data_IF_836766405911
#
_entry.id   IF_836766405911
#
_cell.length_a   1.000
_cell.length_b   1.000
_cell.length_c   1.000
_cell.angle_alpha   90.00
_cell.angle_beta   90.00
_cell.angle_gamma   90.00
#
_symmetry.space_group_name_H-M   'P 1'
#
loop_
_entity.id
_entity.type
_entity.pdbx_description
1 polymer ?
#
# COMPACT_ATOMS: atom_id res chain seq x y z
N UNK A 1 -19.24 -11.43 5.66
CA UNK A 1 -19.28 -10.07 7.09
C UNK A 1 -20.68 -10.29 7.45
N UNK A 2 -21.37 -10.35 8.68
CA UNK A 2 -22.50 -10.23 9.01
C UNK A 2 -22.59 -9.20 9.43
N UNK A 3 -23.08 -8.61 8.08
CA UNK A 3 -23.84 -7.18 8.77
C UNK A 3 -24.43 -7.32 10.33
N UNK A 4 -24.03 -6.71 11.40
CA UNK A 4 -24.63 -7.32 12.75
C UNK A 4 -26.94 -6.44 12.57
N UNK A 5 -27.72 -7.22 12.55
CA UNK A 5 -28.90 -7.15 12.12
C UNK A 5 -29.41 -6.03 12.85
N UNK A 6 -29.07 -5.96 14.56
CA UNK A 6 -29.48 -5.50 15.55
C UNK A 6 -28.26 -3.62 15.21
N UNK A 7 -27.54 -3.45 14.71
CA UNK A 7 -26.71 -2.09 14.67
C UNK A 7 -27.40 -1.64 12.89
N UNK A 8 -27.68 -0.52 12.80
CA UNK A 8 -27.45 0.45 11.67
C UNK A 8 -26.38 1.02 11.71
N UNK A 9 -25.38 1.13 10.50
CA UNK A 9 -24.44 1.80 10.40
C UNK A 9 -24.83 3.31 9.89
N UNK A 10 -24.02 4.46 10.16
CA UNK A 10 -24.44 5.76 9.91
C UNK A 10 -23.72 6.10 8.61
N UNK A 11 -22.26 5.16 8.67
CA UNK A 11 -21.91 5.27 6.49
C UNK A 11 -21.30 3.88 6.52
N UNK A 12 -21.16 3.11 5.26
CA UNK A 12 -20.82 2.48 4.33
C UNK A 12 -20.11 3.06 3.53
N UNK A 13 -19.11 2.33 3.36
CA UNK A 13 -17.91 2.88 1.94
C UNK A 13 -17.40 1.37 2.18
N UNK A 14 -17.93 0.38 0.94
CA UNK A 14 -18.00 -0.95 0.73
C UNK A 14 -16.55 -0.45 -0.67
N UNK A 15 -16.33 -1.34 -1.06
CA UNK A 15 -15.07 -1.21 -2.41
C UNK A 15 -16.15 -2.41 -3.25
N UNK A 16 -16.09 -1.84 -4.06
CA UNK A 16 -17.20 -2.37 -5.26
C UNK A 16 -16.23 -1.69 -6.51
N UNK A 17 -15.80 -3.02 -8.03
CA UNK A 17 -15.46 -2.35 -9.07
C UNK A 17 -16.23 -1.51 -9.70
N UNK A 18 -15.81 -0.51 -10.02
CA UNK A 18 -16.51 0.41 -11.10
C UNK A 18 -17.17 1.78 -9.59
N UNK A 19 -17.30 1.14 -8.83
CA UNK A 19 -18.47 2.20 -7.85
C UNK A 19 -17.27 3.37 -7.20
N UNK A 20 -17.52 4.83 -7.47
CA UNK A 20 -17.12 5.52 -6.47
C UNK A 20 -18.20 6.29 -5.55
N UNK A 21 -18.57 5.84 -4.13
CA UNK A 21 -19.48 5.90 -3.09
C UNK A 21 -19.20 7.30 -2.93
N UNK A 22 -20.70 8.31 -3.31
CA UNK A 22 -21.12 9.07 -3.41
C UNK A 22 -20.34 10.27 -2.35
N UNK A 23 -20.06 9.77 -1.13
CA UNK A 23 -19.74 10.50 -0.31
C UNK A 23 -18.15 10.59 -0.17
N UNK A 24 -17.54 9.59 -0.78
CA UNK A 24 -16.17 9.62 -0.84
C UNK A 24 -15.23 10.38 -1.93
N UNK A 25 -14.63 11.35 -1.54
CA UNK A 25 -13.87 12.30 -2.27
C UNK A 25 -12.46 11.65 -2.63
N UNK A 26 -11.94 11.55 -3.62
CA UNK A 26 -10.67 11.06 -3.78
C UNK A 26 -9.92 12.06 -4.70
N UNK A 27 -8.88 12.55 -4.09
CA UNK A 27 -7.61 13.39 -4.61
C UNK A 27 -6.38 12.42 -4.86
N UNK A 28 -5.78 12.68 -6.11
CA UNK A 28 -4.49 12.23 -6.31
C UNK A 28 -4.14 13.49 -7.35
N UNK A 29 -2.75 14.14 -7.21
CA UNK A 29 -2.61 15.24 -8.18
C UNK A 29 -1.43 14.65 -9.09
N UNK A 30 -1.92 13.54 -9.51
CA UNK A 30 -0.94 12.83 -10.83
C UNK A 30 -1.78 11.46 -11.34
N UNK A 31 -1.43 11.25 -12.15
CA UNK A 31 -1.99 9.74 -12.78
C UNK A 31 -0.78 8.65 -12.00
N UNK A 32 -1.81 7.09 -11.62
CA UNK A 32 -1.18 6.08 -11.25
C UNK A 32 -1.76 4.66 -12.12
N UNK A 33 -1.16 4.06 -11.69
CA UNK A 33 -1.21 2.60 -12.18
C UNK A 33 -2.30 1.58 -11.66
N UNK A 34 -3.29 0.35 -11.62
CA UNK A 34 -3.92 -0.59 -11.59
C UNK A 34 -3.60 -1.52 -12.25
N UNK A 35 -3.80 -2.52 -11.25
CA UNK A 35 -4.18 -4.32 -12.30
C UNK A 35 -6.03 -4.35 -12.42
N UNK A 36 -5.86 -4.84 -13.63
CA UNK A 36 -7.36 -5.13 -13.86
C UNK A 36 -7.76 -6.23 -13.82
N UNK A 37 -8.77 -6.83 -13.95
CA UNK A 37 -9.56 -8.17 -13.44
C UNK A 37 -9.38 -8.89 -14.92
N UNK A 38 -8.52 -8.67 -15.98
CA UNK A 38 -7.69 -9.57 -17.03
C UNK A 38 -6.12 -9.80 -16.50
N UNK A 39 -6.00 -9.08 -15.75
CA UNK A 39 -4.17 -9.58 -15.14
C UNK A 39 -3.26 -8.14 -15.65
N UNK A 40 -3.75 -7.21 -16.25
CA UNK A 40 -3.41 -5.98 -17.30
C UNK A 40 -3.19 -5.04 -16.41
N UNK A 41 -1.85 -4.16 -16.20
CA UNK A 41 -1.46 -2.90 -15.98
C UNK A 41 -2.28 -2.19 -16.39
N UNK A 42 -3.06 -1.46 -16.10
CA UNK A 42 -4.14 0.19 -16.84
C UNK A 42 -3.44 1.15 -15.70
N UNK A 43 -3.27 2.61 -16.63
CA UNK A 43 -3.11 3.81 -16.27
C UNK A 43 -4.59 4.53 -15.76
N UNK A 44 -4.63 5.13 -14.66
CA UNK A 44 -5.66 5.71 -14.12
C UNK A 44 -5.44 6.96 -13.90
N UNK A 45 -6.11 8.38 -14.40
CA UNK A 45 -6.07 9.13 -14.26
C UNK A 45 -6.19 10.15 -12.71
N UNK A 46 -5.58 11.46 -12.83
CA UNK A 46 -6.05 12.37 -11.74
C UNK A 46 -7.42 11.83 -10.84
N UNK A 47 -7.50 11.97 -10.05
CA UNK A 47 -8.68 12.36 -8.98
C UNK A 47 -9.77 10.45 -9.35
N UNK A 48 -9.18 9.75 -9.46
CA UNK A 48 -9.50 8.31 -10.08
C UNK A 48 -9.39 7.55 -8.81
N UNK A 49 -10.51 6.77 -8.30
CA UNK A 49 -10.27 5.59 -7.68
C UNK A 49 -9.94 4.59 -8.33
N UNK A 50 -8.87 4.05 -7.68
CA UNK A 50 -8.42 2.16 -8.47
C UNK A 50 -8.88 0.91 -7.37
N UNK A 51 -9.34 0.63 -8.21
CA UNK A 51 -10.40 -0.52 -7.61
C UNK A 51 -8.88 -1.66 -8.66
N UNK A 52 -8.39 -2.35 -7.21
CA UNK A 52 -7.26 -3.13 -8.16
C UNK A 52 -7.27 -4.61 -8.14
N UNK A 53 -6.61 -5.40 -8.64
CA UNK A 53 -7.31 -7.04 -8.65
C UNK A 53 -5.97 -7.62 -8.88
N UNK A 54 -6.14 -8.87 -8.07
CA UNK A 54 -5.25 -10.07 -8.37
C UNK A 54 -4.83 -10.50 -9.96
N UNK A 55 -3.78 -10.06 -9.77
CA UNK A 55 -2.67 -10.06 -11.27
C UNK A 55 -3.10 -11.83 -11.36
N UNK A 56 -3.08 -12.75 -10.41
CA UNK A 56 -2.91 -13.91 -10.85
C UNK A 56 -4.26 -14.82 -11.10
N UNK A 57 -5.10 -14.38 -10.41
CA UNK A 57 -6.88 -15.26 -9.74
C UNK A 57 -8.05 -13.97 -10.78
N UNK A 58 -7.28 -12.83 -10.99
CA UNK A 58 -8.82 -11.60 -11.45
C UNK A 58 -9.23 -11.37 -10.90
N UNK A 59 -9.08 -11.64 -8.96
CA UNK A 59 -10.04 -11.24 -7.81
C UNK A 59 -9.81 -10.26 -7.37
N UNK A 60 -11.01 -9.25 -7.35
CA UNK A 60 -10.64 -8.16 -6.77
C UNK A 60 -10.28 -8.06 -5.29
N UNK A 61 -9.19 -6.66 -4.75
CA UNK A 61 -8.87 -6.72 -4.09
C UNK A 61 -9.21 -5.39 -3.32
N UNK A 62 -10.09 -4.49 -4.13
CA UNK A 62 -10.61 -3.58 -3.03
C UNK A 62 -9.16 -2.18 -3.52
N UNK A 63 -9.72 -1.14 -2.83
CA UNK A 63 -9.20 -0.10 -3.54
C UNK A 63 -7.74 -0.14 -2.80
N UNK A 64 -6.98 0.26 -4.24
CA UNK A 64 -5.78 0.53 -3.84
C UNK A 64 -5.66 2.01 -3.31
N UNK A 65 -4.71 2.10 -2.01
CA UNK A 65 -4.53 3.55 -1.81
C UNK A 65 -2.97 3.47 -1.23
N UNK A 66 -2.05 4.18 -1.52
CA UNK A 66 -0.95 3.76 -1.51
C UNK A 66 -0.03 5.81 -1.61
N UNK A 67 0.70 5.96 -0.63
CA UNK A 67 1.97 6.81 -0.40
C UNK A 67 2.47 7.48 -1.38
N UNK A 68 2.95 8.67 -1.26
CA UNK A 68 3.88 9.03 -2.86
C UNK A 68 5.52 8.12 -2.63
N UNK A 69 5.32 7.97 -4.28
CA UNK A 69 6.42 7.30 -5.06
C UNK A 69 7.19 7.57 -5.48
N UNK A 70 8.68 7.38 -6.04
CA UNK A 70 9.66 7.85 -6.68
C UNK A 70 10.24 6.37 -7.28
N UNK A 71 9.87 6.70 -8.91
CA UNK A 71 10.32 5.65 -9.69
C UNK A 71 11.76 6.46 -10.37
N UNK A 72 13.39 5.98 -9.11
CA UNK A 72 14.18 6.50 -9.29
C UNK A 72 14.66 5.97 -10.98
N UNK A 73 14.79 4.87 -11.68
CA UNK A 73 15.57 4.31 -12.82
C UNK A 73 14.65 5.01 -14.26
N UNK A 74 15.54 5.85 -14.79
CA UNK A 74 15.16 6.11 -16.45
C UNK A 74 14.62 4.93 -17.05
N UNK A 75 13.85 4.93 -17.85
CA UNK A 75 13.36 4.30 -18.97
C UNK A 75 13.06 2.33 -18.62
N UNK A 76 12.08 2.56 -17.44
CA UNK A 76 11.80 1.60 -16.64
C UNK A 76 11.09 0.47 -17.77
N UNK A 77 10.60 0.72 -18.80
CA UNK A 77 10.02 0.18 -20.12
C UNK A 77 10.92 -0.17 -21.20
N UNK A 78 11.93 0.09 -21.43
CA UNK A 78 13.26 0.14 -22.24
C UNK A 78 14.63 -0.57 -21.71
N UNK A 79 14.96 -1.64 -21.27
CA UNK A 79 16.34 -1.98 -21.16
C UNK A 79 17.22 -2.00 -22.33
N UNK A 80 17.01 -1.41 -23.93
CA UNK A 80 17.98 -0.90 -24.90
C UNK A 80 18.29 0.08 -24.66
N UNK A 81 17.83 1.28 -24.05
CA UNK A 81 18.07 2.71 -23.65
C UNK A 81 19.38 2.88 -23.09
N UNK A 82 20.11 3.93 -23.52
CA UNK A 82 21.53 3.84 -23.40
C UNK A 82 22.13 3.94 -21.58
N UNK A 83 21.28 4.24 -20.92
CA UNK A 83 21.18 3.95 -19.14
C UNK A 83 21.76 2.87 -18.44
N UNK A 84 20.98 1.33 -19.62
CA UNK A 84 20.89 0.11 -18.96
C UNK A 84 22.77 -0.08 -19.67
N UNK A 85 23.31 -0.68 -18.87
CA UNK A 85 24.79 -1.41 -19.32
C UNK A 85 23.98 -3.20 -19.11
N UNK A 86 24.79 -3.96 -20.95
CA UNK A 86 24.32 -4.79 -21.45
C UNK A 86 25.51 -5.70 -21.56
N UNK A 87 25.62 -7.11 -20.44
CA UNK A 87 26.69 -8.03 -21.23
C UNK A 87 26.50 -9.15 -21.82
N UNK A 88 26.94 -9.42 -22.88
CA UNK A 88 26.23 -11.10 -23.76
C UNK A 88 24.62 -11.27 -23.80
N UNK A 89 24.06 -9.68 -23.87
CA UNK A 89 22.47 -9.74 -24.08
C UNK A 89 22.62 -9.15 -25.18
N UNK A 90 21.08 -9.52 -26.08
CA UNK A 90 20.71 -8.43 -26.88
C UNK A 90 18.69 -7.80 -26.57
N UNK A 91 18.76 -7.04 -26.61
CA UNK A 91 17.53 -6.36 -25.95
C UNK A 91 16.86 -5.52 -27.15
N UNK A 92 15.66 -5.73 -27.20
CA UNK A 92 14.65 -5.40 -27.90
C UNK A 92 12.80 -5.03 -27.77
N UNK A 93 12.83 -3.52 -28.09
CA UNK A 93 11.19 -3.36 -27.20
C UNK A 93 10.41 -4.26 -28.36
N UNK A 94 9.89 -5.09 -28.81
CA UNK A 94 8.90 -5.59 -29.55
C UNK A 94 7.64 -6.52 -29.54
N UNK A 95 7.52 -6.71 -27.83
CA UNK A 95 7.11 -7.45 -27.19
C UNK A 95 5.60 -6.31 -26.53
N UNK A 96 4.33 -7.17 -26.37
CA UNK A 96 3.26 -6.46 -25.26
C UNK A 96 3.62 -6.35 -23.78
N UNK A 97 3.58 -5.68 -23.36
CA UNK A 97 4.10 -5.25 -22.24
C UNK A 97 3.24 -5.53 -21.29
N UNK A 98 3.35 -5.98 -19.72
CA UNK A 98 2.27 -6.20 -18.65
C UNK A 98 0.85 -5.13 -18.66
N UNK A 99 1.33 -4.12 -19.60
CA UNK A 99 -0.42 -3.14 -19.46
C UNK A 99 -1.09 -3.88 -21.19
N UNK A 100 -0.68 -4.67 -21.84
CA UNK A 100 -0.89 -5.57 -22.84
C UNK A 100 -0.44 -4.39 -24.40
N UNK A 101 0.29 -3.58 -24.49
CA UNK A 101 0.11 -2.51 -25.07
C UNK A 101 1.17 -3.33 -26.15
N UNK A 102 1.15 -3.40 -27.31
CA UNK A 102 2.40 -4.13 -28.35
C UNK A 102 3.13 -2.92 -28.48
N UNK A 103 4.53 -3.85 -27.99
CA UNK A 103 6.03 -2.69 -27.92
C UNK A 103 6.14 -1.88 -26.67
N UNK A 104 5.07 -2.30 -25.33
CA UNK A 104 5.49 -1.16 -24.72
C UNK A 104 6.44 -2.47 -23.67
N UNK A 105 6.66 -3.69 -24.30
CA UNK A 105 7.71 -4.84 -23.28
C UNK A 105 8.93 -4.58 -23.86
N UNK A 106 10.28 -5.25 -23.39
CA UNK A 106 11.28 -5.27 -23.73
C UNK A 106 11.91 -6.81 -23.65
N UNK A 107 12.20 -7.32 -24.89
CA UNK A 107 12.60 -8.58 -25.00
C UNK A 107 14.15 -8.57 -24.28
N UNK A 108 14.91 -9.59 -23.97
CA UNK A 108 16.26 -9.86 -22.87
C UNK A 108 16.04 -10.88 -23.67
N UNK A 109 17.04 -11.46 -24.39
CA UNK A 109 17.66 -12.58 -24.88
C UNK A 109 19.49 -12.86 -24.62
N UNK A 110 19.72 -13.52 -23.77
CA UNK A 110 21.02 -14.13 -23.70
C UNK A 110 21.86 -14.87 -24.87
N UNK A 111 22.77 -14.42 -25.31
CA UNK A 111 23.67 -14.46 -26.49
C UNK A 111 25.01 -15.15 -25.66
N UNK A 112 25.13 -15.26 -24.56
CA UNK A 112 25.62 -16.07 -23.68
C UNK A 112 25.62 -16.75 -22.77
N UNK A 113 26.46 -17.88 -21.48
CA UNK A 113 25.91 -17.95 -20.36
C UNK A 113 25.70 -15.95 -19.49
N UNK A 114 25.39 -16.24 -18.27
CA UNK A 114 25.42 -15.33 -17.23
C UNK A 114 24.91 -14.02 -18.07
N UNK A 115 24.57 -13.65 -19.18
CA UNK A 115 23.74 -12.36 -19.58
C UNK A 115 22.98 -11.49 -18.93
N UNK A 116 23.71 -10.26 -18.75
CA UNK A 116 23.50 -8.90 -17.72
C UNK A 116 22.63 -8.14 -18.40
N UNK A 117 21.57 -7.06 -17.52
CA UNK A 117 21.37 -5.73 -18.25
C UNK A 117 21.12 -5.16 -16.05
N UNK A 118 22.24 -4.16 -16.36
CA UNK A 118 22.03 -3.11 -15.11
C UNK A 118 21.65 -1.96 -15.45
N UNK A 119 21.85 -1.21 -14.49
CA UNK A 119 21.63 0.14 -14.46
C UNK A 119 21.89 0.62 -12.78
N UNK A 120 23.11 1.43 -13.01
CA UNK A 120 23.76 1.97 -11.68
C UNK A 120 22.87 3.50 -11.47
N UNK A 121 22.71 3.87 -10.26
CA UNK A 121 22.09 5.26 -9.97
C UNK A 121 22.97 5.71 -8.78
N UNK A 122 23.20 6.92 -8.85
CA UNK A 122 23.69 7.95 -7.71
C UNK A 122 22.75 8.19 -6.38
N UNK A 123 22.43 7.82 -5.70
CA UNK A 123 21.62 7.78 -4.36
C UNK A 123 22.65 7.35 -3.23
N UNK A 124 21.74 8.38 -2.07
CA UNK A 124 22.21 8.31 -0.68
C UNK A 124 21.61 7.16 -0.02
N UNK A 125 22.75 6.47 0.73
CA UNK A 125 22.04 5.08 1.50
C UNK A 125 20.82 5.36 2.22
N UNK A 126 19.70 3.97 1.67
CA UNK A 126 18.46 4.10 2.43
C UNK A 126 17.81 2.60 2.00
N UNK A 127 16.62 2.32 2.74
CA UNK A 127 16.07 1.06 2.10
C UNK A 127 15.85 1.22 0.86
N UNK A 128 15.60 0.62 -0.15
CA UNK A 128 15.90 0.55 -1.62
C UNK A 128 14.50 -1.62 -1.81
N UNK A 129 13.41 -0.60 -3.17
CA UNK A 129 12.49 -1.68 -3.26
C UNK A 129 13.17 -1.42 -4.53
N UNK A 130 13.76 -2.57 -5.34
CA UNK A 130 13.51 -3.43 -7.11
C UNK A 130 12.92 -4.15 -7.58
N UNK A 131 11.76 -3.67 -8.08
CA UNK A 131 10.89 -4.32 -8.65
C UNK A 131 10.95 -4.23 -10.24
N UNK A 132 10.09 -5.46 -10.85
CA UNK A 132 10.43 -5.68 -12.36
C UNK A 132 9.19 -6.83 -12.92
N UNK A 133 8.82 -6.17 -14.09
CA UNK A 133 7.08 -7.44 -14.44
C UNK A 133 7.89 -8.21 -15.31
N UNK A 134 8.34 -9.68 -15.11
CA UNK A 134 9.28 -10.38 -15.80
C UNK A 134 8.25 -11.76 -16.57
N UNK A 135 7.63 -11.89 -17.75
CA UNK A 135 7.08 -12.65 -18.47
C UNK A 135 8.79 -13.60 -18.69
N UNK A 136 8.03 -14.77 -19.16
CA UNK A 136 8.95 -16.07 -19.36
C UNK A 136 8.97 -16.26 -20.81
N UNK A 137 10.02 -16.20 -21.94
CA UNK A 137 9.58 -17.06 -23.27
C UNK A 137 10.23 -18.08 -22.54
N UNK A 138 11.81 -18.32 -22.72
CA UNK A 138 12.52 -20.00 -23.03
C UNK A 138 13.37 -19.30 -21.70
N UNK A 139 12.83 -20.60 -20.96
CA UNK A 139 14.13 -20.16 -19.65
C UNK A 139 14.75 -21.67 -19.31
N UNK A 140 15.48 -21.83 -19.35
CA UNK A 140 16.26 -23.07 -18.76
C UNK A 140 17.33 -22.94 -18.00
N UNK A 141 18.05 -22.22 -17.79
CA UNK A 141 18.91 -21.35 -16.76
C UNK A 141 17.76 -20.76 -15.16
N UNK A 142 18.58 -20.38 -14.42
CA UNK A 142 18.48 -18.82 -13.54
C UNK A 142 17.82 -17.86 -14.32
N UNK A 143 17.01 -17.43 -13.71
CA UNK A 143 16.77 -16.07 -13.82
C UNK A 143 16.66 -15.45 -12.57
N UNK A 144 17.88 -14.47 -12.56
CA UNK A 144 18.08 -13.43 -10.99
C UNK A 144 17.54 -12.29 -10.79
N UNK A 145 17.58 -11.42 -10.25
CA UNK A 145 17.73 -9.54 -9.88
C UNK A 145 18.95 -9.63 -8.88
N UNK A 146 19.12 -8.17 -9.32
CA UNK A 146 20.15 -7.82 -8.08
C UNK A 146 19.65 -6.05 -7.76
N UNK A 147 20.49 -5.57 -6.96
CA UNK A 147 20.62 -3.96 -6.39
C UNK A 147 21.78 -3.82 -5.99
N UNK A 148 22.69 -4.50 -5.94
CA UNK A 148 24.00 -4.46 -5.83
C UNK A 148 25.10 -4.62 -6.97
N UNK A 149 24.43 -4.21 -8.28
CA UNK A 149 25.70 -4.83 -9.65
C UNK A 149 26.24 -6.05 -9.41
N UNK A 150 25.17 -6.85 -9.46
CA UNK A 150 25.52 -8.40 -9.19
C UNK A 150 26.64 -8.90 -8.43
N UNK A 151 27.30 -8.27 -7.66
CA UNK A 151 27.79 -8.89 -6.53
C UNK A 151 26.98 -10.18 -5.83
N UNK A 152 25.43 -9.61 -5.92
CA UNK A 152 24.86 -10.73 -5.11
C UNK A 152 23.41 -10.72 -6.16
N UNK A 153 23.11 -12.15 -6.69
CA UNK A 153 21.77 -12.21 -7.70
C UNK A 153 21.05 -12.98 -7.12
N UNK A 154 19.66 -12.78 -6.80
CA UNK A 154 18.52 -13.37 -6.12
C UNK A 154 18.11 -14.15 -7.53
N UNK A 155 18.15 -15.13 -7.26
CA UNK A 155 17.07 -16.25 -7.98
C UNK A 155 15.17 -16.29 -7.96
N UNK A 156 14.90 -15.16 -9.27
CA UNK A 156 13.05 -15.26 -8.89
C UNK A 156 12.48 -16.42 -10.00
N UNK A 157 12.91 -17.63 -10.31
CA UNK A 157 12.63 -18.27 -11.47
C UNK A 157 11.71 -18.71 -11.58
N UNK A 158 11.44 -19.28 -9.91
CA UNK A 158 10.34 -20.59 -9.39
C UNK A 158 9.38 -19.04 -9.25
N UNK A 159 9.45 -17.92 -8.88
CA UNK A 159 8.19 -16.82 -9.03
C UNK A 159 7.51 -16.67 -10.33
N UNK A 160 8.19 -17.24 -11.47
CA UNK A 160 7.44 -16.92 -12.95
C UNK A 160 6.44 -17.87 -13.37
N UNK A 161 5.90 -17.46 -14.44
CA UNK A 161 4.47 -18.26 -14.45
C UNK A 161 4.37 -18.10 -16.26
N UNK A 162 4.75 -19.21 -17.20
CA UNK A 162 4.30 -19.18 -18.34
C UNK A 162 3.18 -18.44 -18.69
N UNK A 163 3.59 -17.54 -19.68
CA UNK A 163 2.37 -17.16 -20.52
C UNK A 163 1.49 -15.73 -19.47
N UNK A 164 2.17 -15.47 -18.11
CA UNK A 164 2.05 -14.22 -17.63
C UNK A 164 3.43 -13.50 -17.33
N UNK A 165 2.70 -11.94 -17.37
CA UNK A 165 3.63 -11.27 -16.43
C UNK A 165 3.97 -11.51 -15.08
N UNK A 166 5.00 -11.73 -13.98
CA UNK A 166 5.03 -11.86 -12.82
C UNK A 166 5.94 -10.58 -11.96
N UNK A 167 5.53 -9.81 -11.00
CA UNK A 167 5.90 -9.00 -10.60
C UNK A 167 6.81 -9.33 -9.53
N UNK A 168 8.24 -9.58 -9.58
CA UNK A 168 9.60 -9.53 -8.67
C UNK A 168 9.90 -8.80 -8.09
N UNK A 169 10.04 -8.70 -6.71
CA UNK A 169 10.63 -7.41 -5.86
C UNK A 169 11.76 -8.23 -4.76
N UNK A 170 13.21 -7.17 -5.10
CA UNK A 170 13.99 -7.23 -4.38
C UNK A 170 14.23 -6.16 -2.95
N UNK A 171 14.41 -6.28 -1.86
CA UNK A 171 14.37 -5.22 -0.84
C UNK A 171 15.75 -4.90 -0.49
N UNK A 172 16.34 -4.15 0.02
CA UNK A 172 17.32 -4.00 0.64
C UNK A 172 18.19 -2.44 1.06
N UNK A 173 19.16 -2.60 1.97
CA UNK A 173 19.97 -1.40 2.26
C UNK A 173 20.74 -0.97 1.23
N UNK A 174 20.90 -0.04 0.59
CA UNK A 174 22.20 0.40 -0.37
C UNK A 174 22.00 2.13 -0.57
N UNK A 175 23.37 2.31 -0.97
CA UNK A 175 23.78 3.30 -1.12
C UNK A 175 24.44 3.13 -2.84
N UNK A 176 24.18 4.01 -4.06
CA UNK A 176 24.51 3.67 -4.99
C UNK A 176 24.11 2.56 -6.09
N UNK A 177 22.96 2.39 -5.94
CA UNK A 177 22.71 1.00 -6.27
C UNK A 177 22.55 0.80 -7.50
N UNK A 178 23.09 -0.65 -8.24
CA UNK A 178 23.05 -1.17 -9.44
C UNK A 178 22.14 -2.14 -9.38
N UNK A 179 20.89 -1.99 -10.09
CA UNK A 179 20.00 -2.86 -10.31
C UNK A 179 20.12 -3.69 -11.78
N UNK A 180 19.56 -4.70 -11.58
CA UNK A 180 19.73 -5.32 -12.85
C UNK A 180 18.99 -6.75 -13.03
N UNK A 181 19.18 -7.50 -14.54
CA UNK A 181 18.44 -8.93 -14.17
C UNK A 181 19.86 -10.03 -14.90
N UNK A 182 20.05 -11.03 -14.68
CA UNK A 182 20.37 -11.81 -15.13
C UNK A 182 19.74 -13.15 -15.66
N UNK A 183 20.34 -13.83 -16.58
CA UNK A 183 19.89 -15.25 -17.39
C UNK A 183 20.85 -15.70 -17.35
N UNK A 184 21.25 -16.70 -16.74
CA UNK A 184 22.38 -17.96 -16.54
C UNK A 184 22.54 -18.53 -17.92
N UNK A 185 21.88 -18.87 -18.43
CA UNK A 185 21.89 -19.99 -19.34
C UNK A 185 21.76 -19.20 -21.18
N UNK A 186 22.69 -19.42 -22.16
CA UNK A 186 22.80 -18.61 -23.21
C UNK A 186 21.43 -19.40 -24.26
N UNK A 187 21.04 -18.68 -24.93
CA UNK A 187 19.61 -18.96 -25.34
C UNK A 187 18.37 -18.47 -24.64
N UNK A 188 18.62 -18.43 -23.58
CA UNK A 188 17.19 -17.83 -22.39
C UNK A 188 16.94 -16.30 -23.08
N UNK A 189 15.69 -16.40 -22.85
CA UNK A 189 14.67 -15.12 -23.24
C UNK A 189 13.66 -14.66 -22.36
N UNK A 190 13.29 -13.80 -21.67
CA UNK A 190 12.07 -13.19 -21.17
C UNK A 190 11.87 -11.55 -21.42
N UNK A 191 10.48 -11.54 -21.57
CA UNK A 191 10.45 -10.05 -21.54
C UNK A 191 10.36 -9.46 -19.98
N UNK A 192 10.87 -8.18 -19.81
CA UNK A 192 10.77 -7.20 -18.43
C UNK A 192 10.02 -6.10 -19.02
N UNK A 193 9.34 -5.56 -18.08
CA UNK A 193 8.51 -4.23 -18.01
C UNK A 193 8.29 -3.91 -16.76
N UNK A 194 7.91 -2.26 -16.76
CA UNK A 194 8.10 -2.09 -15.18
C UNK A 194 9.00 -1.50 -14.48
N UNK A 195 10.39 -1.69 -15.28
CA UNK A 195 11.28 -1.84 -13.68
C UNK A 195 11.44 -0.83 -13.43
N UNK A 196 11.37 -0.69 -11.58
CA UNK A 196 11.39 0.38 -11.03
C UNK A 196 12.37 0.20 -9.78
N UNK A 197 12.85 1.23 -9.51
CA UNK A 197 13.49 0.97 -8.09
C UNK A 197 12.98 2.57 -7.74
N UNK A 198 12.18 2.01 -5.74
CA UNK A 198 11.50 2.80 -5.07
C UNK A 198 12.46 3.38 -3.85
N UNK A 199 12.22 3.98 -3.38
CA UNK A 199 12.08 4.46 -1.65
C UNK A 199 11.67 3.55 -0.36
N UNK A 200 12.23 2.89 0.16
CA UNK A 200 11.33 2.04 1.41
C UNK A 200 10.70 0.34 1.24
N UNK A 201 10.22 -0.10 2.22
CA UNK A 201 10.12 -1.38 2.28
C UNK A 201 9.32 -2.37 1.35
N UNK A 202 8.89 -1.73 0.06
CA UNK A 202 8.00 -2.59 -0.99
C UNK A 202 7.59 -1.71 -1.96
N UNK A 203 7.54 -2.80 -3.10
CA UNK A 203 7.27 -1.84 -4.63
C UNK A 203 5.41 -1.70 -3.86
N UNK A 204 5.53 -0.40 -4.53
CA UNK A 204 3.95 0.13 -5.18
C UNK A 204 3.42 0.01 -6.52
N UNK A 205 2.27 0.29 -7.04
CA UNK A 205 2.08 0.62 -8.49
C UNK A 205 2.90 0.70 -9.32
N UNK A 206 2.84 0.46 -10.22
CA UNK A 206 3.55 0.81 -11.48
C UNK A 206 3.45 2.34 -11.95
N UNK A 207 5.20 3.00 -12.13
CA UNK A 207 5.22 4.50 -12.28
C UNK A 207 6.42 4.33 -13.57
N UNK A 208 5.86 4.41 -14.34
CA UNK A 208 6.31 4.64 -15.76
C UNK A 208 6.99 5.51 -15.64
N UNK A 209 8.70 5.40 -16.33
CA UNK A 209 9.48 6.41 -16.42
C UNK A 209 9.88 6.58 -17.84
N UNK A 210 10.45 7.95 -18.41
CA UNK A 210 11.17 8.06 -19.91
C UNK A 210 12.76 8.25 -19.25
N UNK A 211 13.34 9.63 -19.79
CA UNK A 211 14.53 9.97 -20.05
C UNK A 211 15.37 9.99 -18.62
N UNK A 212 13.68 10.31 -17.36
CA UNK A 212 14.58 10.39 -15.86
C UNK A 212 13.48 10.13 -14.66
N UNK A 213 13.33 10.09 -12.73
CA UNK A 213 12.99 10.08 -12.49
C UNK A 213 11.16 10.43 -12.66
N UNK A 214 10.31 9.46 -12.37
CA UNK A 214 9.20 10.18 -12.11
C UNK A 214 8.65 9.89 -10.41
N UNK A 215 7.87 10.76 -10.50
CA UNK A 215 6.91 10.71 -8.74
C UNK A 215 5.44 10.86 -9.10
N UNK A 216 4.76 9.53 -8.38
CA UNK A 216 3.38 9.31 -7.76
C UNK A 216 2.80 10.06 -6.97
N UNK A 217 1.80 11.04 -6.80
CA UNK A 217 1.25 11.51 -5.81
C UNK A 217 0.38 10.85 -4.94
N UNK A 218 0.13 10.73 -3.44
CA UNK A 218 -0.33 9.76 -2.80
C UNK A 218 -2.18 9.75 -2.65
N UNK A 219 -2.14 8.83 -2.76
CA UNK A 219 -3.62 8.40 -2.38
C UNK A 219 -4.46 9.42 -1.37
N UNK A 220 -5.78 10.03 -1.27
CA UNK A 220 -6.51 11.15 -0.78
C UNK A 220 -7.98 10.73 -0.56
N UNK A 221 -8.35 9.43 0.52
CA UNK A 221 -9.59 9.27 0.23
C UNK A 221 -10.37 9.89 1.53
N UNK A 222 -11.06 10.73 1.63
CA UNK A 222 -11.68 11.87 2.43
C UNK A 222 -13.39 11.86 2.27
N UNK A 223 -14.02 11.69 3.38
CA UNK A 223 -15.64 12.15 3.66
C UNK A 223 -15.27 13.50 3.92
N UNK A 224 -15.33 14.47 3.74
CA UNK A 224 -15.65 15.77 4.30
C UNK A 224 -16.93 16.01 5.28
N UNK A 225 -18.30 16.17 5.08
CA UNK A 225 -19.13 16.44 5.56
C UNK A 225 -19.71 14.57 6.50
N UNK A 226 -19.55 15.06 7.80
CA UNK A 226 -19.88 14.40 9.19
C UNK A 226 -21.60 14.35 9.22
N UNK A 227 -22.13 15.54 9.32
CA UNK A 227 -22.64 15.89 10.19
C UNK A 227 -24.10 14.93 10.34
N UNK A 228 -24.84 14.04 9.03
CA UNK A 228 -25.59 13.36 8.99
C UNK A 228 -25.57 12.29 10.08
N UNK A 229 -24.50 11.82 10.18
CA UNK A 229 -24.11 10.37 10.89
C UNK A 229 -23.05 9.70 11.41
N UNK A 230 -22.65 11.38 12.42
CA UNK A 230 -21.54 11.12 12.77
C UNK A 230 -21.83 11.71 14.86
N UNK A 231 -21.52 10.76 15.81
CA UNK A 231 -21.92 11.08 16.96
C UNK A 231 -20.44 11.40 17.62
N UNK A 232 -20.67 12.56 17.90
CA UNK A 232 -19.69 13.56 18.66
C UNK A 232 -19.13 12.78 20.28
N UNK A 233 -20.45 11.96 20.65
CA UNK A 233 -20.20 11.65 22.20
C UNK A 233 -19.55 10.35 22.14
N UNK A 234 -19.62 9.32 21.07
CA UNK A 234 -19.34 7.79 21.13
C UNK A 234 -19.58 7.55 20.18
N UNK A 235 -18.95 6.04 19.70
CA UNK A 235 -19.10 5.51 18.00
C UNK A 235 -18.65 4.58 18.03
N UNK A 236 -18.38 3.59 17.38
CA UNK A 236 -17.73 2.58 16.40
C UNK A 236 -17.25 2.71 15.10
N UNK A 237 -15.97 1.86 14.47
CA UNK A 237 -15.36 2.49 13.01
C UNK A 237 -14.91 0.84 13.35
N UNK A 238 -15.39 0.59 12.05
CA UNK A 238 -14.51 -1.07 11.29
C UNK A 238 -13.93 -0.92 10.19
N UNK A 239 -12.49 -1.07 9.93
CA UNK A 239 -11.83 -1.04 8.53
C UNK A 239 -11.79 -2.59 8.36
N UNK A 240 -11.43 -2.89 6.99
CA UNK A 240 -10.99 -3.89 6.45
C UNK A 240 -9.96 -3.60 5.59
N UNK A 241 -8.75 -4.06 5.63
CA UNK A 241 -7.93 -3.33 4.92
C UNK A 241 -6.58 -4.59 4.60
N UNK A 242 -6.07 -4.48 3.91
CA UNK A 242 -4.84 -5.31 3.40
C UNK A 242 -3.32 -4.63 3.09
N UNK A 243 -2.72 -4.39 3.54
CA UNK A 243 -1.32 -3.99 3.44
C UNK A 243 -0.54 -4.97 2.50
N UNK A 244 0.41 -4.27 1.23
CA UNK A 244 1.06 -4.61 0.60
C UNK A 244 2.07 -5.53 1.54
N UNK A 245 2.39 -5.95 2.43
CA UNK A 245 3.52 -6.34 2.63
C UNK A 245 3.37 -6.91 4.24
N UNK A 246 4.09 -8.12 5.08
CA UNK A 246 3.85 -8.11 6.41
C UNK A 246 4.13 -6.72 7.11
N UNK A 247 4.40 -7.25 8.39
CA UNK A 247 4.91 -6.36 9.39
C UNK A 247 6.03 -5.19 9.42
N UNK A 248 5.78 -4.03 9.95
CA UNK A 248 6.61 -2.72 9.48
C UNK A 248 8.04 -2.78 10.31
N UNK A 249 8.96 -2.82 9.51
CA UNK A 249 10.42 -2.85 10.00
C UNK A 249 10.12 -1.90 11.41
N UNK A 250 11.33 -2.72 12.02
CA UNK A 250 11.29 -1.63 13.03
C UNK A 250 11.64 -0.23 12.86
N UNK A 251 11.39 0.75 13.55
CA UNK A 251 11.83 2.52 12.80
C UNK A 251 11.00 3.14 11.78
N UNK A 252 9.99 1.88 11.05
CA UNK A 252 9.47 2.69 10.06
C UNK A 252 8.09 3.46 10.33
N UNK A 253 7.80 4.36 9.64
CA UNK A 253 6.85 5.64 9.78
C UNK A 253 5.86 4.38 10.13
N UNK A 254 4.86 5.01 11.39
CA UNK A 254 3.33 4.22 11.15
C UNK A 254 2.35 4.22 10.15
N UNK A 255 1.33 3.23 10.10
CA UNK A 255 0.52 3.73 8.72
C UNK A 255 -0.49 4.00 9.40
N UNK A 256 -1.60 5.10 8.70
CA UNK A 256 -3.07 5.40 9.14
C UNK A 256 -3.99 4.81 8.23
N UNK A 257 -4.79 3.82 8.62
CA UNK A 257 -5.92 2.61 8.22
C UNK A 257 -7.00 4.34 8.40
N UNK A 258 -7.16 4.26 9.16
CA UNK A 258 -8.68 5.53 9.17
C UNK A 258 -8.24 6.80 10.18
N UNK A 259 -8.08 7.61 10.16
CA UNK A 259 -8.28 8.87 10.78
C UNK A 259 -9.30 10.27 10.60
N UNK A 260 -10.10 10.39 12.27
CA UNK A 260 -11.35 11.61 12.02
C UNK A 260 -10.60 12.88 12.52
N UNK A 261 -10.81 13.96 11.81
CA UNK A 261 -10.16 14.94 12.33
C UNK A 261 -10.17 16.67 11.24
N UNK A 262 -9.89 17.65 11.90
CA UNK A 262 -9.01 18.56 11.33
C UNK A 262 -8.09 18.39 10.49
N UNK A 263 -7.35 19.24 10.21
CA UNK A 263 -5.95 19.36 9.45
C UNK A 263 -4.70 19.76 10.22
N UNK A 264 -5.38 20.19 11.70
CA UNK A 264 -4.49 21.14 12.45
C UNK A 264 -3.38 19.89 12.93
N UNK A 265 -2.63 20.59 12.97
CA UNK A 265 -1.59 19.36 14.27
C UNK A 265 -2.05 19.27 15.49
N UNK A 266 -3.40 20.40 16.51
CA UNK A 266 -3.71 20.20 17.92
C UNK A 266 -4.28 18.56 17.64
N UNK A 267 -3.82 18.44 19.03
CA UNK A 267 -4.05 16.82 19.35
C UNK A 267 -5.70 17.07 19.86
N UNK A 268 -6.35 17.87 19.86
CA UNK A 268 -7.67 17.15 20.56
C UNK A 268 -8.94 16.94 19.34
N UNK A 269 -8.84 17.14 18.49
CA UNK A 269 -9.86 16.62 17.40
C UNK A 269 -9.62 15.82 16.52
N UNK A 270 -8.78 14.16 17.15
CA UNK A 270 -8.32 13.49 16.11
C UNK A 270 -8.78 11.82 16.69
N UNK A 271 -9.33 11.09 15.80
CA UNK A 271 -9.46 9.62 16.25
C UNK A 271 -8.30 9.37 15.02
N UNK A 272 -7.87 8.33 15.66
CA UNK A 272 -7.19 7.56 14.47
C UNK A 272 -7.13 5.85 14.70
N UNK A 273 -6.90 4.83 13.38
CA UNK A 273 -6.55 3.68 13.65
C UNK A 273 -5.71 3.20 12.84
N UNK A 274 -4.39 2.97 13.16
CA UNK A 274 -2.66 2.89 13.06
C UNK A 274 -2.14 1.50 12.65
N UNK A 275 -1.56 0.74 11.97
CA UNK A 275 -0.49 -0.01 11.96
C UNK A 275 0.74 1.12 12.16
N UNK A 276 1.20 -0.43 13.03
CA UNK A 276 2.50 0.14 14.44
C UNK A 276 3.61 -0.37 13.46
N UNK A 277 4.90 0.13 13.66
CA UNK A 277 6.44 -0.90 13.80
C UNK A 277 6.40 -1.82 14.89
N UNK A 278 7.04 -3.13 14.37
CA UNK A 278 7.18 -4.28 15.30
C UNK A 278 7.54 -3.36 16.69
N UNK A 279 7.12 -3.46 17.84
CA UNK A 279 7.16 -2.51 18.90
C UNK A 279 6.12 -3.32 19.92
N UNK A 280 6.11 -4.43 19.84
CA UNK A 280 5.05 -5.18 20.55
C UNK A 280 3.61 -4.70 20.80
N UNK A 281 3.43 -3.47 20.07
CA UNK A 281 2.18 -2.90 20.02
C UNK A 281 2.08 -3.37 18.42
N UNK A 282 1.01 -3.60 17.33
CA UNK A 282 1.36 -3.87 16.15
C UNK A 282 -0.15 -3.00 15.53
N UNK A 283 -1.32 -3.13 16.65
CA UNK A 283 -2.64 -2.33 15.87
C UNK A 283 -2.20 -1.56 16.91
N UNK A 284 -2.12 0.06 16.97
CA UNK A 284 -2.48 1.10 17.28
C UNK A 284 -3.70 2.06 17.16
N UNK A 285 -3.98 2.82 18.54
CA UNK A 285 -5.02 3.85 17.89
C UNK A 285 -4.89 5.22 18.97
N UNK A 286 -5.50 6.13 18.66
CA UNK A 286 -4.91 7.37 19.46
C UNK A 286 -6.16 8.77 19.27
N UNK A 287 -6.75 9.16 20.46
CA UNK A 287 -7.27 9.98 20.53
C UNK A 287 -6.94 10.86 21.19
N UNK A 288 -7.80 12.94 20.47
CA UNK A 288 -7.96 13.52 21.30
C UNK A 288 -8.31 13.08 22.80
N UNK A 289 -7.62 13.43 23.81
CA UNK A 289 -8.32 13.77 25.05
C UNK A 289 -8.41 14.99 26.18
N UNK A 290 -8.76 14.50 27.49
CA UNK A 290 -9.14 16.20 28.48
C UNK A 290 -7.48 16.18 28.93
N UNK A 291 -6.40 15.70 28.50
CA UNK A 291 -4.97 15.79 29.32
C UNK A 291 -4.10 16.33 27.74
N UNK A 292 -4.82 16.20 26.64
CA UNK A 292 -4.12 16.58 25.55
C UNK A 292 -4.30 15.13 24.11
N UNK A 293 -2.96 14.73 23.71
CA UNK A 293 -2.97 13.40 23.16
C UNK A 293 -2.84 12.15 23.95
N UNK A 294 -4.22 11.01 23.64
CA UNK A 294 -3.70 9.78 24.42
C UNK A 294 -3.81 9.10 23.45
N UNK A 295 -2.94 8.01 23.51
CA UNK A 295 -2.69 7.05 22.35
C UNK A 295 -2.59 5.55 23.32
N UNK A 296 -3.17 4.52 22.80
CA UNK A 296 -2.85 3.21 22.83
C UNK A 296 -2.32 1.85 22.02
N UNK A 297 -2.07 1.28 22.39
CA UNK A 297 -1.74 -0.41 21.72
C UNK A 297 -2.42 -1.69 21.99
N UNK A 298 -2.25 -2.29 21.06
CA UNK A 298 -2.53 -3.95 21.16
C UNK A 298 -1.58 -4.50 20.71
N UNK A 299 -0.90 -5.95 21.27
CA UNK A 299 0.00 -6.83 20.73
C UNK A 299 -1.04 -7.64 19.86
N UNK A 300 -2.61 -7.29 19.51
CA UNK A 300 -3.51 -8.31 18.99
C UNK A 300 -3.22 -8.25 17.37
N UNK A 301 -2.51 -9.71 17.05
CA UNK A 301 -2.34 -10.29 15.82
C UNK A 301 -1.12 -9.87 15.10
N UNK A 302 -0.53 -10.98 14.15
CA UNK A 302 0.44 -10.52 12.97
C UNK A 302 0.12 -9.44 11.96
N UNK A 303 1.19 -8.42 11.07
CA UNK A 303 0.49 -8.21 10.18
C UNK A 303 0.94 -9.10 8.97
N UNK A 304 0.23 -9.17 8.15
CA UNK A 304 0.94 -10.08 6.94
C UNK A 304 0.13 -9.77 5.86
N UNK A 305 0.11 -10.07 4.61
CA UNK A 305 0.18 -9.43 3.00
C UNK A 305 -1.35 -9.81 2.95
N UNK A 306 -2.52 -10.15 4.05
CA UNK A 306 -3.65 -10.94 3.76
C UNK A 306 -4.79 -9.87 4.54
N UNK A 307 -6.17 -9.73 4.46
CA UNK A 307 -7.09 -9.31 4.55
C UNK A 307 -7.46 -9.36 6.42
N UNK A 308 -7.10 -7.78 6.99
CA UNK A 308 -7.32 -7.94 8.56
C UNK A 308 -8.74 -7.07 8.68
N UNK A 309 -8.75 -7.37 10.15
CA UNK A 309 -10.56 -6.49 10.30
C UNK A 309 -10.36 -6.47 11.74
N UNK A 310 -10.41 -4.48 11.94
CA UNK A 310 -10.08 -3.95 12.82
C UNK A 310 -11.18 -2.95 13.36
N UNK A 311 -11.79 -3.16 14.35
CA UNK A 311 -12.59 -2.45 14.91
C UNK A 311 -12.27 -1.51 15.75
N UNK A 312 -12.72 -0.26 16.03
CA UNK A 312 -12.43 0.50 17.17
C UNK A 312 -13.75 1.11 17.83
N UNK A 313 -13.93 0.93 19.08
CA UNK A 313 -15.17 1.78 19.73
C UNK A 313 -14.69 2.32 20.89
N UNK A 314 -15.47 3.78 20.90
CA UNK A 314 -15.36 4.52 21.96
C UNK A 314 -16.32 5.40 22.57
N UNK A 315 -16.14 5.73 23.86
CA UNK A 315 -17.40 7.26 24.28
C UNK A 315 -16.76 8.11 24.84
N UNK A 316 -16.82 9.33 24.53
CA UNK A 316 -16.09 10.51 25.11
C UNK A 316 -16.33 10.60 26.99
N UNK A 317 -15.72 10.79 27.54
CA UNK A 317 -15.85 10.79 29.12
C UNK A 317 -15.03 9.66 29.37
N UNK A 318 -14.65 8.37 28.94
CA UNK A 318 -14.05 7.41 29.39
C UNK A 318 -12.75 7.54 29.00
N UNK A 319 -11.75 6.74 29.33
CA UNK A 319 -10.59 6.24 29.58
C UNK A 319 -10.27 4.83 28.94
N UNK A 320 -10.94 4.19 28.22
CA UNK A 320 -10.76 2.51 27.84
C UNK A 320 -11.28 2.45 26.68
N UNK A 321 -10.95 3.09 25.41
CA UNK A 321 -11.53 2.65 24.14
C UNK A 321 -11.01 1.69 24.08
N UNK A 322 -11.41 0.75 23.21
CA UNK A 322 -11.49 -0.50 23.11
C UNK A 322 -11.25 -1.26 21.35
N UNK A 323 -10.00 -1.85 21.18
CA UNK A 323 -9.66 -2.21 19.87
C UNK A 323 -9.74 -3.50 19.38
N UNK A 324 -10.04 -4.09 18.23
CA UNK A 324 -10.21 -5.77 17.99
C UNK A 324 -9.24 -5.49 16.91
N UNK A 325 -8.54 -6.48 16.66
CA UNK A 325 -8.22 -6.76 15.43
C UNK A 325 -8.72 -8.52 15.56
N UNK A 326 -9.00 -9.15 14.09
CA UNK A 326 -8.75 -10.66 13.67
C UNK A 326 -10.03 -11.30 15.16
N UNK A 327 -10.94 -10.43 15.74
CA UNK A 327 -12.12 -11.04 16.66
C UNK A 327 -11.22 -10.91 18.20
N UNK A 328 -9.86 -10.19 18.36
CA UNK A 328 -8.64 -10.47 18.98
C UNK A 328 -8.75 -9.21 20.15
N UNK A 329 -9.08 -8.49 21.19
CA UNK A 329 -9.33 -8.04 21.47
C UNK A 329 -8.39 -7.36 22.71
N UNK A 330 -8.26 -5.77 22.38
CA UNK A 330 -7.48 -5.15 23.29
C UNK A 330 -7.95 -3.99 24.16
N UNK A 331 -7.83 -3.93 25.49
CA UNK A 331 -8.45 -2.78 26.29
C UNK A 331 -7.27 -2.24 26.79
N UNK A 332 -6.42 -1.66 26.24
CA UNK A 332 -4.80 -0.51 27.08
C UNK A 332 -5.91 0.54 27.79
N UNK A 333 -5.10 1.13 28.73
CA UNK A 333 -5.58 2.85 29.12
C UNK A 333 -4.82 3.70 27.91
N UNK A 334 -5.10 5.16 27.71
CA UNK A 334 -4.91 5.60 27.28
C UNK A 334 -3.29 6.10 27.56
N UNK A 335 -2.57 6.16 27.29
CA UNK A 335 -0.74 6.57 27.40
C UNK A 335 -0.88 7.86 26.93
N UNK A 336 -0.71 8.47 28.15
CA UNK A 336 -0.80 10.09 28.14
C UNK A 336 -2.08 10.27 29.37
N UNK A 337 -2.52 9.37 29.78
CA UNK A 337 -3.99 9.69 30.83
C UNK A 337 -5.09 10.55 30.39
N UNK A 338 -6.35 11.12 30.93
CA UNK A 338 -7.22 11.62 30.80
C UNK A 338 -8.13 10.77 30.22
N UNK A 339 -9.26 11.51 29.43
CA UNK A 339 -10.71 10.84 29.03
C UNK A 339 -10.76 11.15 27.72
N UNK A 340 -10.99 10.73 26.42
CA UNK A 340 -11.56 10.68 25.08
C UNK A 340 -12.42 12.18 25.50
N UNK A 341 -11.98 13.25 24.30
CA UNK A 341 -12.72 14.45 24.02
C UNK A 341 -13.90 13.99 22.95
N UNK A 342 -14.89 14.56 23.38
CA UNK A 342 -15.65 14.62 22.30
C UNK A 342 -15.72 15.22 20.98
N UNK A 343 -15.53 14.23 19.88
CA UNK A 343 -14.94 14.72 18.42
C UNK A 343 -15.74 15.34 17.27
N UNK A 344 -16.58 16.69 17.66
CA UNK A 344 -17.25 17.59 16.82
C UNK A 344 -17.17 17.25 15.44
N UNK A 345 -18.51 17.05 14.81
CA UNK A 345 -18.66 17.29 13.50
C UNK A 345 -18.64 18.55 12.66
N UNK A 346 -17.56 19.55 13.33
CA UNK A 346 -17.20 20.83 12.58
C UNK A 346 -16.54 21.59 11.39
N UNK A 347 -17.08 22.60 11.13
CA UNK A 347 -16.07 22.21 9.79
C UNK A 347 -14.76 22.45 9.58
N UNK A 348 -13.88 21.51 8.87
CA UNK A 348 -12.60 20.99 8.41
C UNK A 348 -12.43 19.63 9.15
N UNK A 349 -13.21 19.55 9.83
CA UNK A 349 -13.17 17.46 10.49
C UNK A 349 -13.71 16.54 9.33
N UNK A 350 -12.98 15.96 9.01
CA UNK A 350 -12.88 14.87 7.42
C UNK A 350 -12.81 13.38 8.43
N UNK A 351 -13.63 12.41 7.75
CA UNK A 351 -12.89 11.19 7.54
C UNK A 351 -11.70 10.66 6.58
N UNK A 352 -10.46 10.23 6.92
CA UNK A 352 -9.84 9.84 6.34
C UNK A 352 -9.63 8.17 6.04
N UNK A 353 -9.69 7.70 4.47
CA UNK A 353 -9.09 6.46 4.73
C UNK A 353 -7.80 6.29 3.73
N UNK A 354 -6.82 5.14 4.50
CA UNK A 354 -5.69 5.39 4.64
C UNK A 354 -4.71 6.24 4.15
N UNK A 355 -5.02 7.20 4.88
CA UNK A 355 -3.73 8.82 4.97
C UNK A 355 -4.28 9.64 6.40
N UNK A 356 -3.37 10.12 7.04
CA UNK A 356 -3.43 10.72 8.06
C UNK A 356 -4.35 12.40 7.69
N UNK A 357 -4.97 12.49 8.88
CA UNK A 357 -5.73 14.31 8.69
C UNK A 357 -4.46 15.38 9.32
N UNK A 358 -3.51 15.06 10.21
CA UNK A 358 -2.78 15.91 10.46
C UNK A 358 -1.88 16.40 9.65
N UNK A 359 -0.56 17.46 9.88
CA UNK A 359 -0.07 18.47 9.34
C UNK A 359 1.28 17.64 8.78
N UNK A 360 1.63 16.44 9.53
CA UNK A 360 2.76 15.94 8.65
C UNK A 360 2.45 14.78 7.40
N UNK A 361 2.94 15.05 6.10
CA UNK A 361 3.14 14.20 5.41
C UNK A 361 3.79 12.88 5.85
N UNK A 362 3.81 11.20 5.42
CA UNK A 362 4.20 10.44 5.28
C UNK A 362 3.81 9.25 6.83
N UNK A 363 2.74 9.07 6.97
CA UNK A 363 1.86 8.03 7.52
C UNK A 363 0.94 7.27 7.02
N UNK A 364 0.87 7.63 5.34
CA UNK A 364 0.19 6.85 4.17
C UNK A 364 0.25 5.20 4.27
N UNK A 365 -1.11 4.86 4.37
CA UNK A 365 -1.23 3.03 4.39
C UNK A 365 -1.17 3.12 2.80
N UNK A 366 0.06 1.45 2.74
CA UNK A 366 0.11 1.00 1.30
C UNK A 366 -0.55 0.05 1.36
N UNK A 367 -2.22 -0.32 0.33
CA UNK A 367 -2.42 -1.22 0.45
C UNK A 367 -3.57 -1.25 0.00
N UNK A 368 -4.54 -2.12 0.06
CA UNK A 368 -5.82 -2.08 0.13
C UNK A 368 -7.30 -1.99 1.37
N UNK A 369 -7.90 -1.17 0.77
CA UNK A 369 -9.03 -0.89 1.46
C UNK A 369 -10.25 -1.63 0.76
N UNK A 370 -11.10 -3.14 1.72
CA UNK A 370 -12.13 -3.61 1.46
C UNK A 370 -13.39 -2.62 1.63
N UNK A 371 -13.80 -2.32 3.11
CA UNK A 371 -14.52 -1.72 3.77
C UNK A 371 -14.29 -0.61 5.24
N UNK A 372 -15.33 0.39 5.12
CA UNK A 372 -15.22 0.70 6.24
C UNK A 372 -16.96 0.85 6.52
N UNK A 373 -17.07 0.66 8.30
CA UNK A 373 -18.31 0.93 8.79
C UNK A 373 -17.84 1.94 9.66
N UNK A 374 -19.11 3.04 9.98
CA UNK A 374 -19.30 3.55 11.00
C UNK A 374 -20.14 3.29 11.63
N UNK A 375 -20.91 3.23 12.86
CA UNK A 375 -21.86 3.20 14.10
C UNK A 375 -21.98 4.31 14.53
N UNK A 376 -22.77 5.06 14.90
CA UNK A 376 -22.79 6.59 15.99
C UNK A 376 -23.20 6.31 17.22
N UNK A 377 -22.81 4.74 17.29
CA UNK A 377 -22.73 4.54 18.82
C UNK A 377 -21.56 3.68 19.33
N UNK A 378 -21.35 3.70 20.66
CA UNK A 378 -20.16 2.37 20.87
C UNK A 378 -21.02 0.99 20.64
N UNK A 379 -19.62 0.33 19.77
CA UNK A 379 -21.13 -1.18 20.00
C UNK A 379 -20.20 -2.01 21.25
N UNK A 380 -20.75 -2.62 21.53
CA UNK A 380 -20.79 -3.75 22.97
C UNK A 380 -18.85 -4.38 22.02
N UNK A 381 -18.15 -4.67 22.98
CA UNK A 381 -17.05 -5.59 22.94
C UNK A 381 -17.36 -7.09 21.91
N UNK A 382 -18.25 -8.11 22.41
CA UNK A 382 -18.71 -8.77 21.87
C UNK A 382 -19.35 -8.36 20.21
N UNK A 383 -19.93 -7.76 20.16
CA UNK A 383 -20.08 -6.81 18.63
C UNK A 383 -18.78 -6.49 17.56
N UNK A 384 -18.32 -6.16 18.41
CA UNK A 384 -16.57 -5.51 17.88
C UNK A 384 -16.07 -6.84 17.52
N UNK A 385 -16.20 -7.75 18.48
CA UNK A 385 -15.39 -9.18 18.26
C UNK A 385 -16.20 -10.14 17.18
N UNK A 386 -17.09 -9.82 17.13
CA UNK A 386 -17.76 -10.72 16.07
C UNK A 386 -18.02 -10.31 14.37
N UNK A 387 -18.13 -8.33 14.22
CA UNK A 387 -17.62 -8.17 13.58
C UNK A 387 -16.13 -8.24 12.74
N UNK A 388 -15.58 -8.39 13.60
CA UNK A 388 -13.81 -8.77 13.23
C UNK A 388 -13.32 -10.11 12.98
N UNK A 389 -14.06 -11.35 13.56
CA UNK A 389 -13.84 -12.38 13.33
C UNK A 389 -13.89 -13.05 11.58
#
# INVERSE_FOLDING_TARGET
MTLLPRHYPGLVLAARPGLVPPRLEVVRSSPATRVTATGLVAEVGNDVLRDDFDRETGAYRGWLVEPFATNHLPHGRDMGAGAWTRTGLTTVKDRAGADGVAGSGCRLRADAADATVTQALSLFSGERTFSVDILPLTVTGAVSITVDGGATWTAVTSLLRAGRFTRVTLTTTAADPSVGIRLSAAGDSVVADFAQLEDGPHATSRIATGTGAVSRAPDRLTVRDLSDFWNAAEGALIVHCRPLAADLPAGAAVQTLVAVGDSSAATDALLEVKREPDQGDRTGWAFGTSAGYGAGGGATGTWNAAWHRIALGWTAGESDPTAVMNGSLSRTALTGGGTVSAIAAETGVALALGHQRRENAGRDFCGHIGLLLHYPRRLPDADLIEATQ
#
